data_IF_040146203773
#
_entry.id   IF_040146203773
#
_cell.length_a   1.000
_cell.length_b   1.000
_cell.length_c   1.000
_cell.angle_alpha   90.00
_cell.angle_beta   90.00
_cell.angle_gamma   90.00
#
_symmetry.space_group_name_H-M   'P 1'
#
loop_
_entity.id
_entity.type
_entity.pdbx_description
1 polymer ?
#
# COMPACT_ATOMS: atom_id res chain seq x y z
N UNK A 1 -0.30 -18.35 -0.17
CA UNK A 1 1.06 -17.98 -0.34
C UNK A 1 0.92 -16.35 -0.49
N UNK A 2 1.00 -15.20 0.10
CA UNK A 2 1.08 -13.92 -0.53
C UNK A 2 1.69 -13.27 -1.73
N UNK A 3 0.98 -12.58 -2.51
CA UNK A 3 1.70 -11.32 -2.87
C UNK A 3 1.70 -10.05 -3.15
N UNK A 4 2.10 -9.02 -3.12
CA UNK A 4 2.37 -8.09 -2.66
C UNK A 4 2.24 -7.27 -3.77
N UNK A 5 1.36 -6.58 -4.52
CA UNK A 5 1.71 -5.50 -5.83
C UNK A 5 1.64 -4.28 -5.17
N UNK A 6 2.49 -3.73 -5.86
CA UNK A 6 2.32 -1.91 -5.64
C UNK A 6 2.40 -0.95 -6.73
N UNK A 7 1.25 -0.35 -6.88
CA UNK A 7 1.25 0.64 -7.49
C UNK A 7 1.60 1.85 -7.67
N UNK A 8 1.97 2.88 -8.04
CA UNK A 8 2.73 4.25 -8.14
C UNK A 8 1.59 4.77 -9.27
N UNK A 9 1.26 5.76 -8.35
CA UNK A 9 -0.30 6.76 -9.22
C UNK A 9 0.32 7.41 -9.26
N UNK A 10 0.19 7.45 -10.55
CA UNK A 10 0.99 9.30 -11.25
C UNK A 10 0.21 9.98 -12.29
N UNK A 11 0.37 11.03 -12.85
CA UNK A 11 -0.24 11.72 -13.75
C UNK A 11 -0.61 11.35 -15.01
N UNK A 12 0.09 9.87 -15.66
CA UNK A 12 -0.27 8.86 -16.23
C UNK A 12 -1.55 7.76 -16.06
N UNK A 13 -1.18 7.28 -14.79
CA UNK A 13 -1.80 6.78 -14.16
C UNK A 13 -2.11 5.71 -12.88
N UNK A 14 -2.13 4.56 -12.95
CA UNK A 14 -1.83 3.58 -12.17
C UNK A 14 -0.39 2.59 -12.39
N UNK A 15 0.88 2.82 -12.47
CA UNK A 15 1.47 1.94 -13.00
C UNK A 15 2.26 0.15 -12.01
N UNK A 16 2.58 -0.66 -12.11
CA UNK A 16 2.88 -1.63 -11.04
C UNK A 16 4.41 -1.47 -11.16
N UNK A 17 5.08 -0.92 -9.70
CA UNK A 17 6.24 -0.91 -9.48
C UNK A 17 6.92 -2.06 -9.09
N UNK A 18 6.53 -2.98 -8.23
CA UNK A 18 7.16 -3.89 -7.50
C UNK A 18 5.61 -5.15 -7.69
N UNK A 19 6.11 -6.09 -7.69
CA UNK A 19 5.15 -7.50 -7.33
C UNK A 19 6.37 -8.49 -6.67
N UNK A 20 5.58 -9.11 -5.67
CA UNK A 20 6.43 -10.30 -5.23
C UNK A 20 5.87 -10.98 -3.61
N UNK A 21 6.75 -11.38 -3.28
CA UNK A 21 5.73 -12.36 -1.92
C UNK A 21 7.13 -11.25 -0.91
N UNK A 22 7.58 -10.15 -0.83
CA UNK A 22 8.34 -9.85 -0.08
C UNK A 22 7.77 -8.56 0.74
N UNK A 23 6.99 -8.89 1.98
CA UNK A 23 5.93 -7.75 2.72
C UNK A 23 6.92 -6.79 3.10
N UNK A 24 8.05 -6.94 3.76
CA UNK A 24 9.55 -6.17 4.33
C UNK A 24 9.56 -5.03 3.03
N UNK A 25 10.17 -5.73 2.04
CA UNK A 25 10.35 -4.80 1.00
C UNK A 25 8.95 -4.18 0.44
N UNK A 26 7.99 -4.69 -0.02
CA UNK A 26 6.95 -3.85 -0.28
C UNK A 26 6.85 -3.24 0.37
N UNK A 27 6.68 -3.33 1.85
CA UNK A 27 6.11 -2.38 2.86
C UNK A 27 7.31 -1.01 2.68
N UNK A 28 8.51 -1.26 2.67
CA UNK A 28 9.37 0.33 2.69
C UNK A 28 9.57 0.95 1.61
N UNK A 29 9.08 0.69 0.30
CA UNK A 29 8.84 1.21 -0.57
C UNK A 29 8.35 2.75 -0.14
N UNK A 30 9.12 3.91 -0.78
CA UNK A 30 8.19 4.95 -0.98
C UNK A 30 7.82 5.84 -2.22
N UNK A 31 7.08 6.52 -1.88
CA UNK A 31 6.59 7.71 -3.11
C UNK A 31 7.98 8.18 -4.03
N UNK A 32 8.63 8.40 -2.90
CA UNK A 32 9.57 9.59 -3.20
C UNK A 32 10.64 8.56 -4.10
N UNK A 33 10.90 7.55 -4.06
CA UNK A 33 11.70 6.26 -4.56
C UNK A 33 11.58 6.14 -6.00
N UNK A 34 10.53 6.72 -6.56
CA UNK A 34 9.73 6.65 -7.79
C UNK A 34 10.00 8.00 -8.36
N UNK A 35 10.34 8.41 -9.79
CA UNK A 35 10.02 9.90 -10.34
C UNK A 35 9.01 9.70 -11.01
N UNK A 36 7.96 11.30 -10.64
CA UNK A 36 6.58 11.60 -10.81
C UNK A 36 5.72 10.84 -10.11
N UNK A 37 6.00 10.00 -8.85
CA UNK A 37 4.80 9.56 -7.95
C UNK A 37 4.17 9.86 -7.19
N UNK A 38 3.09 10.06 -7.15
CA UNK A 38 2.15 10.95 -5.96
C UNK A 38 1.75 10.21 -4.96
N UNK A 39 1.28 8.97 -5.34
CA UNK A 39 1.23 7.59 -4.17
C UNK A 39 1.52 6.28 -4.47
N UNK A 40 1.55 5.62 -3.46
CA UNK A 40 1.74 4.20 -3.91
C UNK A 40 0.42 3.62 -3.19
N UNK A 41 -0.03 2.64 -4.13
CA UNK A 41 -1.07 1.92 -3.18
C UNK A 41 -0.54 0.07 -3.30
N UNK A 42 -0.85 -0.79 -2.28
CA UNK A 42 -0.37 -1.81 -1.90
C UNK A 42 -1.35 -2.87 -2.17
N UNK A 43 -1.31 -3.78 -2.98
CA UNK A 43 -2.81 -4.84 -2.93
C UNK A 43 -1.98 -6.02 -2.56
N UNK A 44 -2.63 -6.64 -1.87
CA UNK A 44 -2.53 -8.23 -0.96
C UNK A 44 -3.08 -9.30 -1.76
N UNK A 45 -2.76 -9.82 -2.43
CA UNK A 45 -3.17 -10.93 -2.86
C UNK A 45 -3.02 -12.57 -2.21
N UNK A 46 -3.99 -13.64 -2.61
CA UNK A 46 -3.95 -14.69 -2.00
C UNK A 46 -4.80 -15.61 -2.28
N UNK A 47 -4.35 -16.90 -2.57
CA UNK A 47 -4.57 -17.90 -3.47
C UNK A 47 -5.53 -18.04 -4.63
N UNK A 48 -5.12 -16.59 -5.01
CA UNK A 48 -5.50 -15.90 -6.27
C UNK A 48 -6.66 -15.35 -6.68
N UNK A 49 -6.65 -14.58 -5.14
CA UNK A 49 -7.16 -13.92 -5.10
C UNK A 49 -7.07 -12.21 -4.38
N UNK A 50 -7.48 -11.04 -4.73
CA UNK A 50 -7.53 -10.03 -3.69
C UNK A 50 -7.96 -10.47 -2.44
N UNK A 51 -7.07 -10.12 -1.42
CA UNK A 51 -7.45 -10.22 0.08
C UNK A 51 -7.73 -8.94 0.63
N UNK A 52 -6.45 -7.82 0.24
CA UNK A 52 -6.55 -6.31 1.04
C UNK A 52 -5.97 -5.36 -0.15
N UNK A 53 -6.42 -4.11 0.22
CA UNK A 53 -5.59 -3.20 -0.57
C UNK A 53 -5.78 -2.05 0.60
N UNK A 54 -4.15 -1.20 0.79
CA UNK A 54 -4.56 0.34 1.06
C UNK A 54 -3.46 0.95 0.51
N UNK A 55 -3.51 2.16 1.01
CA UNK A 55 -2.49 3.44 0.41
C UNK A 55 -1.38 3.31 1.35
N UNK A 56 0.01 3.02 0.44
CA UNK A 56 1.20 3.10 1.67
C UNK A 56 1.81 4.45 1.57
N UNK A 57 1.25 4.79 3.06
CA UNK A 57 1.50 6.17 3.48
C UNK A 57 3.29 6.03 3.96
N UNK A 58 3.81 6.82 3.65
CA UNK A 58 5.35 6.99 4.35
C UNK A 58 4.87 7.51 6.07
N UNK A 59 4.18 6.47 6.41
CA UNK A 59 4.17 6.35 8.03
C UNK A 59 3.19 7.60 8.51
N UNK A 60 1.47 7.88 9.18
CA UNK A 60 1.44 8.60 10.17
C UNK A 60 2.28 8.03 10.97
N UNK A 61 2.90 9.24 11.77
CA UNK A 61 3.46 9.42 13.13
C UNK A 61 1.36 9.13 13.86
N UNK A 62 1.02 7.47 14.13
CA UNK A 62 0.40 7.78 14.85
C UNK A 62 -0.98 7.16 14.00
N UNK A 63 -1.57 6.12 13.81
CA UNK A 63 -2.26 5.38 14.05
C UNK A 63 -3.19 4.32 14.63
N UNK A 64 -2.85 4.63 16.13
CA UNK A 64 -3.99 4.45 17.15
C UNK A 64 -4.93 5.46 17.37
N UNK A 65 -5.97 4.61 17.42
CA UNK A 65 -7.57 4.99 18.07
C UNK A 65 -8.28 5.74 16.88
N UNK A 66 -8.94 5.06 16.50
CA UNK A 66 -10.33 5.60 16.27
C UNK A 66 -11.51 4.57 15.82
N UNK A 67 -11.66 3.46 17.23
CA UNK A 67 -12.95 3.27 17.08
C UNK A 67 -13.95 3.88 18.44
N UNK A 68 -14.55 5.05 17.77
CA UNK A 68 -15.32 5.70 18.69
C UNK A 68 -16.47 5.08 18.79
N UNK A 69 -17.08 3.51 19.47
CA UNK A 69 -18.51 3.47 19.53
C UNK A 69 -18.92 4.17 21.06
N UNK A 70 -19.61 5.35 20.84
CA UNK A 70 -20.28 5.88 21.78
C UNK A 70 -20.56 5.17 22.74
N UNK A 71 -20.20 6.47 23.99
CA UNK A 71 -20.66 6.46 25.29
C UNK A 71 -21.77 7.15 25.06
N UNK A 72 -23.23 6.43 25.59
CA UNK A 72 -24.46 7.06 25.75
C UNK A 72 -25.31 5.94 26.83
#
# INVERSE_FOLDING_TARGET
MKIYVIQSFNEDGMENVYVGSDEEKALSLKAADFDHCDALFVEIWEDGGKTDDFRLVESPEEDDEEAEEELR
#
